data_IF_821799572832
#
_entry.id   IF_821799572832
#
_cell.length_a   1.000
_cell.length_b   1.000
_cell.length_c   1.000
_cell.angle_alpha   90.00
_cell.angle_beta   90.00
_cell.angle_gamma   90.00
#
_symmetry.space_group_name_H-M   'P 1'
#
loop_
_entity.id
_entity.type
_entity.pdbx_description
1 polymer ?
#
# COMPACT_ATOMS: atom_id res chain seq x y z
N UNK A 1 22.93 -36.26 6.61
CA UNK A 1 21.79 -35.13 5.66
C UNK A 1 21.37 -33.85 7.17
N UNK A 2 22.49 -33.26 7.69
CA UNK A 2 22.06 -32.56 8.22
C UNK A 2 21.17 -31.39 7.13
N UNK A 3 19.78 -31.22 7.90
CA UNK A 3 18.74 -30.28 7.28
C UNK A 3 19.02 -29.11 7.64
N UNK A 4 19.61 -28.22 7.01
CA UNK A 4 20.18 -26.62 7.90
C UNK A 4 18.88 -25.96 7.95
N UNK A 5 18.73 -26.48 9.03
CA UNK A 5 17.43 -25.69 10.12
C UNK A 5 17.58 -24.04 10.80
N UNK A 6 18.91 -23.51 10.97
CA UNK A 6 19.49 -22.55 10.62
C UNK A 6 18.63 -21.50 9.96
N UNK A 7 19.24 -21.71 8.50
CA UNK A 7 18.75 -21.38 7.10
C UNK A 7 17.27 -21.05 7.57
N UNK A 8 16.49 -22.58 7.56
CA UNK A 8 14.95 -22.32 7.73
C UNK A 8 14.37 -21.04 8.12
N UNK A 9 15.12 -20.68 9.41
CA UNK A 9 14.15 -20.09 10.49
C UNK A 9 14.66 -18.88 9.99
N UNK A 10 15.99 -18.04 9.25
CA UNK A 10 16.26 -16.79 8.90
C UNK A 10 15.43 -16.53 7.78
N UNK A 11 15.01 -17.63 6.61
CA UNK A 11 14.11 -17.31 5.79
C UNK A 11 12.78 -16.65 6.53
N UNK A 12 12.39 -17.67 7.30
CA UNK A 12 10.95 -17.47 7.82
C UNK A 12 10.87 -16.11 8.31
N UNK A 13 11.87 -15.93 9.50
CA UNK A 13 12.10 -14.29 9.93
C UNK A 13 11.67 -13.36 9.22
N UNK A 14 12.63 -13.36 8.05
CA UNK A 14 12.11 -12.13 6.81
C UNK A 14 11.16 -12.37 6.35
N UNK A 15 10.49 -13.20 5.95
CA UNK A 15 9.23 -13.19 5.36
C UNK A 15 8.24 -12.66 6.16
N UNK A 16 8.33 -12.92 7.21
CA UNK A 16 7.10 -12.41 8.66
C UNK A 16 7.38 -11.42 9.33
N UNK A 17 8.95 -10.80 9.01
CA UNK A 17 8.83 -9.34 9.79
C UNK A 17 8.32 -8.52 8.27
N UNK A 18 8.37 -8.83 7.16
CA UNK A 18 8.10 -8.13 5.73
C UNK A 18 6.77 -8.09 5.74
N UNK A 19 5.64 -9.21 5.92
CA UNK A 19 4.57 -9.40 5.95
C UNK A 19 3.51 -8.22 6.98
N UNK A 20 4.55 -8.47 8.07
CA UNK A 20 3.58 -7.33 9.20
C UNK A 20 4.01 -6.09 9.23
N UNK A 21 5.29 -5.73 8.35
CA UNK A 21 5.45 -4.49 8.07
C UNK A 21 4.46 -3.68 6.97
N UNK A 22 4.30 -5.06 6.38
CA UNK A 22 3.01 -4.20 5.12
C UNK A 22 1.90 -4.45 5.52
N UNK A 23 1.02 -5.06 6.44
CA UNK A 23 -0.03 -4.95 7.06
C UNK A 23 0.01 -3.85 7.85
N UNK A 24 0.85 -4.01 8.73
CA UNK A 24 0.81 -2.43 9.96
C UNK A 24 0.94 -0.98 8.68
N UNK A 25 1.64 -0.69 7.75
CA UNK A 25 1.47 0.06 6.80
C UNK A 25 0.17 0.39 5.95
N UNK A 26 -0.20 -0.66 5.43
CA UNK A 26 -1.40 -0.61 4.86
C UNK A 26 -2.71 -0.26 6.17
N UNK A 27 -2.89 -0.85 6.93
CA UNK A 27 -4.10 -0.20 8.02
C UNK A 27 -3.80 1.13 8.79
N UNK A 28 -2.07 1.77 8.49
CA UNK A 28 -1.53 3.39 8.79
C UNK A 28 -2.85 3.81 7.66
N UNK A 29 -2.20 3.56 6.30
CA UNK A 29 -2.58 4.32 5.24
C UNK A 29 -4.81 4.23 5.31
N UNK A 30 -5.26 3.39 5.66
CA UNK A 30 -6.98 3.53 6.18
C UNK A 30 -6.89 4.52 6.96
N UNK A 31 -6.23 4.24 8.36
CA UNK A 31 -6.39 5.35 9.52
C UNK A 31 -6.44 6.57 9.07
N UNK A 32 -5.17 6.94 8.42
CA UNK A 32 -5.00 8.16 7.94
C UNK A 32 -6.31 9.20 7.06
N UNK A 33 -6.90 8.26 5.94
CA UNK A 33 -7.53 8.10 4.92
C UNK A 33 -8.82 8.49 5.86
N UNK A 34 -9.12 7.69 6.95
CA UNK A 34 -10.35 7.66 7.78
C UNK A 34 -10.47 9.33 8.87
N UNK A 35 -9.57 9.62 9.07
CA UNK A 35 -9.01 10.78 10.30
C UNK A 35 -9.46 11.64 9.37
N UNK A 36 -8.58 11.66 7.90
CA UNK A 36 -9.07 12.76 7.11
C UNK A 36 -10.53 13.22 6.87
N UNK A 37 -11.10 12.24 6.87
CA UNK A 37 -12.30 12.46 6.48
C UNK A 37 -12.68 11.58 4.64
N UNK A 38 -11.84 11.30 4.02
CA UNK A 38 -11.63 10.74 2.89
C UNK A 38 -12.49 9.26 2.52
N UNK A 39 -13.48 9.78 1.82
CA UNK A 39 -14.15 8.44 1.59
C UNK A 39 -13.69 7.71 0.77
N UNK A 40 -14.01 6.92 1.72
CA UNK A 40 -13.23 5.25 0.47
C UNK A 40 -14.39 4.04 0.16
N UNK A 41 -14.36 3.65 -0.53
CA UNK A 41 -14.83 2.49 -0.86
C UNK A 41 -14.51 0.94 -0.26
N UNK A 42 -15.07 0.02 0.23
CA UNK A 42 -14.51 -1.13 0.60
C UNK A 42 -13.82 -1.97 -0.30
N UNK A 43 -13.85 -1.68 -1.56
CA UNK A 43 -13.15 -2.19 -2.65
C UNK A 43 -11.26 -1.56 -2.14
N UNK A 44 -11.66 -0.58 -2.46
CA UNK A 44 -10.24 0.34 -1.91
C UNK A 44 -9.64 0.27 -1.04
N UNK A 45 -10.03 0.24 -0.03
CA UNK A 45 -9.77 -0.47 1.18
C UNK A 45 -9.10 -1.69 1.54
N UNK A 46 -9.97 -2.44 0.65
CA UNK A 46 -9.53 -4.27 0.25
C UNK A 46 -7.99 -4.02 -0.24
N UNK A 47 -8.33 -2.97 -1.58
CA UNK A 47 -6.67 -2.89 -2.60
C UNK A 47 -5.60 -2.96 -1.53
N UNK A 48 -5.95 -1.76 -0.43
CA UNK A 48 -4.78 -1.21 0.32
C UNK A 48 -4.54 -2.52 0.91
N UNK A 49 -5.04 -2.97 1.41
CA UNK A 49 -4.99 -3.99 2.73
C UNK A 49 -4.24 -5.28 2.21
N UNK A 50 -4.71 -5.87 0.81
CA UNK A 50 -4.33 -6.44 0.41
C UNK A 50 -2.84 -6.62 -0.17
N UNK A 51 -2.17 -5.55 -0.54
CA UNK A 51 -0.78 -4.73 -1.13
C UNK A 51 0.48 -5.25 -0.18
N UNK A 52 1.15 -6.06 0.12
CA UNK A 52 1.83 -6.74 0.30
C UNK A 52 3.44 -6.03 0.00
N UNK A 53 3.42 -4.90 -0.79
CA UNK A 53 4.50 -4.39 -1.42
C UNK A 53 5.02 -2.69 -0.37
N UNK A 54 5.69 -2.93 0.88
CA UNK A 54 5.85 -2.43 1.41
C UNK A 54 6.57 -1.05 0.91
N UNK A 55 7.12 -0.51 -0.25
CA UNK A 55 7.18 0.49 -1.13
C UNK A 55 6.14 1.08 -1.42
N UNK A 56 5.72 0.17 -2.39
CA UNK A 56 4.17 1.06 -2.55
C UNK A 56 3.41 1.98 -1.66
N UNK A 57 3.35 1.04 -0.49
CA UNK A 57 2.55 1.27 0.69
C UNK A 57 3.34 2.45 1.38
N UNK A 58 4.88 2.72 1.73
CA UNK A 58 5.35 4.30 1.92
C UNK A 58 5.42 5.17 0.69
N UNK A 59 4.62 4.89 -0.17
CA UNK A 59 5.12 6.18 -0.84
C UNK A 59 3.16 6.61 -0.80
N UNK A 60 2.34 5.40 -0.58
CA UNK A 60 0.77 5.93 -0.65
C UNK A 60 0.59 6.30 1.00
N UNK A 61 1.34 5.86 2.02
CA UNK A 61 1.27 6.60 3.35
C UNK A 61 1.49 8.29 2.78
N UNK A 62 2.67 8.52 2.72
CA UNK A 62 3.16 10.14 2.23
C UNK A 62 2.12 10.40 1.47
N UNK A 63 1.67 9.92 0.41
CA UNK A 63 -0.14 10.74 -0.23
C UNK A 63 -1.13 11.11 0.38
N UNK A 64 -1.43 9.67 1.53
CA UNK A 64 -2.88 10.36 2.25
C UNK A 64 -2.71 11.23 2.71
N UNK A 65 -1.29 11.67 3.20
CA UNK A 65 -1.35 13.08 3.65
C UNK A 65 -1.92 14.05 2.96
N UNK A 66 -1.69 14.40 1.81
CA UNK A 66 -1.81 15.26 0.95
C UNK A 66 -3.31 14.92 -0.16
N UNK A 67 -3.15 13.56 -0.97
CA UNK A 67 -4.41 13.58 -1.56
C UNK A 67 -5.69 13.49 -1.35
N UNK A 68 -6.59 14.27 -2.00
CA UNK A 68 -8.11 14.52 -2.00
C UNK A 68 -8.78 13.46 -1.76
N UNK A 69 -8.26 12.09 -2.68
CA UNK A 69 -9.03 10.89 -3.09
C UNK A 69 -8.48 9.84 -2.61
N UNK A 70 -9.08 8.33 -2.68
CA UNK A 70 -8.40 7.49 -2.92
C UNK A 70 -8.07 6.56 -4.18
N UNK A 71 -8.97 7.32 -5.18
CA UNK A 71 -8.64 6.73 -6.76
C UNK A 71 -7.25 7.47 -6.98
N UNK A 72 -6.57 8.68 -6.77
CA UNK A 72 -5.29 9.08 -6.55
C UNK A 72 -4.20 9.19 -6.06
N UNK A 73 -4.93 8.36 -4.52
CA UNK A 73 -3.63 7.71 -3.88
C UNK A 73 -3.12 6.43 -4.31
N UNK A 74 -4.23 5.43 -5.14
CA UNK A 74 -4.14 4.25 -5.47
C UNK A 74 -3.47 4.49 -6.81
N UNK A 75 -3.49 5.47 -7.46
CA UNK A 75 -3.20 5.74 -9.34
C UNK A 75 -1.59 6.14 -8.51
N UNK A 76 -0.54 4.59 -8.87
CA UNK A 76 0.87 5.14 -8.92
C UNK A 76 1.63 6.25 -9.47
N UNK A 77 2.40 6.70 -9.54
CA UNK A 77 3.11 7.95 -10.74
C UNK A 77 3.13 8.08 -11.89
N UNK A 78 3.78 6.09 -12.37
CA UNK A 78 3.84 5.49 -13.55
C UNK A 78 2.54 5.68 -14.56
N UNK A 79 1.23 5.78 -13.76
CA UNK A 79 -0.16 6.00 -14.68
C UNK A 79 -0.68 7.13 -15.05
N UNK A 80 -0.06 8.09 -14.33
CA UNK A 80 -0.62 9.56 -14.39
C UNK A 80 -0.29 10.21 -16.32
N UNK A 81 0.66 9.97 -16.81
CA UNK A 81 0.40 10.11 -17.99
C UNK A 81 -0.62 9.98 -19.27
N UNK A 82 -1.89 9.32 -18.64
CA UNK A 82 -3.18 9.14 -19.59
C UNK A 82 -4.58 10.39 -19.42
N UNK A 83 -4.45 10.58 -18.31
CA UNK A 83 -5.71 11.11 -17.99
C UNK A 83 -6.10 12.74 -18.17
N UNK A 84 -4.42 13.58 -18.49
CA UNK A 84 -4.84 15.11 -18.97
C UNK A 84 -5.33 15.27 -20.62
N UNK A 85 -6.02 14.44 -21.15
CA UNK A 85 -5.81 14.82 -22.62
C UNK A 85 -7.88 14.66 -23.53
N UNK A 86 -8.30 14.24 -22.25
CA UNK A 86 -9.46 14.13 -22.27
C UNK A 86 -10.71 14.77 -21.46
N UNK A 87 -10.15 16.28 -21.84
CA UNK A 87 -11.30 17.45 -20.97
C UNK A 87 -11.67 18.40 -21.80
N UNK A 88 -11.12 18.36 -23.25
CA UNK A 88 -10.78 19.58 -23.96
C UNK A 88 -11.78 18.91 -25.65
N UNK A 89 -13.46 19.04 -25.28
CA UNK A 89 -14.17 18.67 -26.53
C UNK A 89 -15.51 18.64 -26.08
#
# INVERSE_FOLDING_TARGET
MAMNWEQAYERWEQKTLKKGKAEGKAEAIVTVLEGRGVSMTATQRKEILECKDTRKLDAWLRKALTASDVDELLTSPASRKRRTTRRAA
#
